data_IF_588681263017
#
_entry.id   IF_588681263017
#
_cell.length_a   1.000
_cell.length_b   1.000
_cell.length_c   1.000
_cell.angle_alpha   90.00
_cell.angle_beta   90.00
_cell.angle_gamma   90.00
#
_symmetry.space_group_name_H-M   'P 1'
#
loop_
_entity.id
_entity.type
_entity.pdbx_description
1 polymer ?
#
# COMPACT_ATOMS: atom_id res chain seq x y z
N UNK A 1 -28.46 3.39 4.51
CA UNK A 1 -28.49 3.88 3.07
C UNK A 1 -28.29 5.10 2.44
N UNK A 2 -28.83 6.03 2.51
CA UNK A 2 -28.88 7.28 2.33
C UNK A 2 -27.79 7.96 2.92
N UNK A 3 -26.99 7.90 3.92
CA UNK A 3 -25.68 8.40 4.02
C UNK A 3 -24.83 7.77 3.42
N UNK A 4 -24.56 6.66 2.94
CA UNK A 4 -23.88 5.58 2.30
C UNK A 4 -23.75 6.48 0.99
N UNK A 5 -24.79 6.35 0.21
CA UNK A 5 -25.06 7.33 -1.02
C UNK A 5 -24.32 8.89 -0.96
N UNK A 6 -24.41 9.59 -0.08
CA UNK A 6 -24.26 10.78 0.58
C UNK A 6 -22.52 10.70 0.18
N UNK A 7 -22.22 10.02 1.30
CA UNK A 7 -20.67 9.74 1.24
C UNK A 7 -20.10 9.70 -0.52
N UNK A 8 -20.43 8.45 -0.77
CA UNK A 8 -19.94 7.63 -2.20
C UNK A 8 -20.25 8.96 -2.74
N UNK A 9 -20.94 10.01 -3.40
CA UNK A 9 -21.42 11.10 -3.78
C UNK A 9 -20.02 12.13 -3.81
N UNK A 10 -20.03 12.14 -2.39
CA UNK A 10 -18.92 13.11 -2.39
C UNK A 10 -17.38 13.39 -2.39
N UNK A 11 -17.48 11.24 -2.06
CA UNK A 11 -15.95 10.49 -2.42
C UNK A 11 -15.90 10.98 -4.06
N UNK A 12 -16.50 10.64 -4.72
CA UNK A 12 -16.93 10.60 -6.61
C UNK A 12 -16.68 12.01 -6.52
N UNK A 13 -17.41 13.11 -6.34
CA UNK A 13 -17.27 14.02 -6.62
C UNK A 13 -16.08 14.91 -6.46
N UNK A 14 -15.27 14.19 -5.11
CA UNK A 14 -13.93 15.01 -4.82
C UNK A 14 -13.15 14.18 -6.04
N UNK A 15 -12.80 13.10 -6.49
CA UNK A 15 -11.86 12.58 -7.09
C UNK A 15 -12.16 13.10 -8.15
N UNK A 16 -13.37 13.11 -9.16
CA UNK A 16 -13.40 13.96 -10.62
C UNK A 16 -13.09 15.16 -10.56
N UNK A 17 -13.51 16.40 -10.00
CA UNK A 17 -12.83 17.49 -9.58
C UNK A 17 -11.98 18.08 -9.27
N UNK A 18 -11.46 17.33 -8.23
CA UNK A 18 -10.08 17.90 -7.45
C UNK A 18 -8.79 17.38 -7.65
N UNK A 19 -8.95 16.02 -8.58
CA UNK A 19 -7.59 15.37 -8.85
C UNK A 19 -6.62 15.50 -9.89
N UNK A 20 -6.90 16.43 -10.23
CA UNK A 20 -6.19 17.24 -11.21
C UNK A 20 -5.69 18.63 -11.08
N UNK A 21 -5.82 19.19 -10.32
CA UNK A 21 -5.91 20.28 -9.44
C UNK A 21 -4.87 21.09 -8.43
N UNK A 22 -4.50 20.13 -8.05
CA UNK A 22 -3.52 19.51 -6.71
C UNK A 22 -2.51 18.93 -7.21
N UNK A 23 -2.41 18.31 -7.71
CA UNK A 23 -0.70 17.34 -8.11
C UNK A 23 -0.54 17.93 -9.84
N UNK A 24 1.15 17.77 -8.99
CA UNK A 24 2.17 17.90 -10.33
C UNK A 24 1.54 16.87 -11.48
N UNK A 25 2.16 17.92 -12.94
CA UNK A 25 1.89 17.00 -14.09
C UNK A 25 2.87 16.40 -14.47
N UNK A 26 2.63 14.45 -13.86
CA UNK A 26 3.86 13.93 -14.49
C UNK A 26 3.41 12.74 -15.14
N UNK A 27 4.08 12.01 -15.68
CA UNK A 27 4.16 10.67 -16.47
C UNK A 27 3.87 9.64 -15.84
N UNK A 28 2.16 9.37 -15.90
CA UNK A 28 2.02 8.17 -15.43
C UNK A 28 3.13 6.70 -15.23
N UNK A 29 3.17 6.41 -16.78
CA UNK A 29 4.06 5.08 -16.76
C UNK A 29 3.26 3.89 -16.79
N UNK A 30 2.22 4.19 -17.05
CA UNK A 30 1.72 2.73 -17.15
C UNK A 30 1.49 1.59 -18.46
N UNK A 31 2.26 0.72 -17.93
CA UNK A 31 1.88 -0.58 -18.89
C UNK A 31 1.50 -1.71 -17.64
N UNK A 32 1.48 -2.92 -18.85
CA UNK A 32 0.78 -4.41 -18.17
C UNK A 32 2.29 -4.88 -17.24
N UNK A 33 3.28 -4.47 -17.65
CA UNK A 33 4.46 -4.96 -17.24
C UNK A 33 4.45 -4.70 -15.94
N UNK A 34 4.53 -3.39 -15.35
CA UNK A 34 4.60 -2.23 -14.19
C UNK A 34 3.22 -3.22 -13.27
N UNK A 35 1.70 -2.76 -14.17
CA UNK A 35 0.61 -3.35 -13.28
C UNK A 35 0.90 -4.41 -12.92
N UNK A 36 1.28 -5.67 -13.60
CA UNK A 36 1.59 -7.24 -12.95
C UNK A 36 2.97 -7.07 -11.54
N UNK A 37 3.57 -6.33 -11.79
CA UNK A 37 5.07 -6.24 -10.99
C UNK A 37 4.63 -5.68 -9.91
N UNK A 38 3.60 -4.58 -9.96
CA UNK A 38 3.29 -3.65 -8.71
C UNK A 38 2.02 -4.52 -7.91
N UNK A 39 1.19 -5.32 -8.91
CA UNK A 39 0.19 -5.85 -8.28
C UNK A 39 0.77 -7.53 -7.16
N UNK A 40 1.91 -7.69 -8.09
CA UNK A 40 2.08 -9.17 -7.66
C UNK A 40 3.50 -9.09 -5.99
N UNK A 41 4.04 -7.91 -6.33
CA UNK A 41 4.83 -7.46 -5.29
C UNK A 41 3.80 -6.79 -3.81
N UNK A 42 2.97 -5.78 -4.15
CA UNK A 42 2.00 -5.56 -3.17
C UNK A 42 1.02 -6.69 -2.70
N UNK A 43 0.15 -7.12 -3.72
CA UNK A 43 -0.60 -8.29 -2.79
C UNK A 43 -0.24 -9.38 -2.26
N UNK A 44 0.70 -10.24 -2.84
CA UNK A 44 1.77 -11.01 -2.66
C UNK A 44 2.93 -11.09 -1.84
N UNK A 45 3.60 -9.81 -2.60
CA UNK A 45 5.18 -9.69 -1.73
C UNK A 45 5.40 -9.43 -0.39
N UNK A 46 4.18 -8.20 -0.33
CA UNK A 46 4.28 -7.42 0.94
C UNK A 46 3.56 -8.10 2.00
N UNK A 47 2.10 -9.19 1.61
CA UNK A 47 0.99 -9.62 2.22
C UNK A 47 1.95 -10.99 2.84
N UNK A 48 2.29 -11.95 2.01
CA UNK A 48 3.30 -13.24 2.72
C UNK A 48 4.66 -12.99 2.81
N UNK A 49 5.59 -12.46 2.79
CA UNK A 49 6.64 -12.65 2.43
C UNK A 49 7.71 -10.96 3.16
N UNK A 50 6.97 -9.60 3.41
CA UNK A 50 7.27 -8.46 3.92
C UNK A 50 8.01 -7.73 3.02
N UNK A 51 8.80 -6.72 3.55
CA UNK A 51 9.06 -5.60 2.96
C UNK A 51 10.44 -5.50 2.29
N UNK A 52 11.19 -6.78 3.24
CA UNK A 52 12.14 -7.32 3.14
C UNK A 52 12.73 -8.01 1.89
N UNK A 53 11.80 -9.04 1.60
CA UNK A 53 11.52 -9.94 0.12
C UNK A 53 11.13 -9.12 -0.91
N UNK A 54 10.06 -7.98 -0.95
CA UNK A 54 9.46 -7.62 -1.95
C UNK A 54 11.07 -6.42 -2.39
N UNK A 55 11.69 -6.22 -1.96
CA UNK A 55 13.00 -5.68 -2.14
C UNK A 55 13.81 -6.02 -3.48
N UNK A 56 14.20 -7.40 -3.32
CA UNK A 56 15.08 -8.28 -3.78
C UNK A 56 14.37 -9.05 -5.16
N UNK A 57 13.46 -9.45 -4.53
CA UNK A 57 13.17 -11.07 -5.58
C UNK A 57 12.22 -10.61 -6.25
N UNK A 58 10.94 -9.60 -6.16
CA UNK A 58 9.66 -9.17 -6.93
C UNK A 58 10.19 -8.97 -8.36
N UNK A 59 11.28 -7.91 -8.72
CA UNK A 59 11.17 -7.26 -9.92
C UNK A 59 11.98 -8.22 -11.14
N UNK A 60 11.73 -9.39 -11.25
CA UNK A 60 11.45 -10.63 -11.77
C UNK A 60 10.30 -10.94 -12.73
N UNK A 61 9.95 -10.47 -13.88
CA UNK A 61 8.59 -10.58 -14.17
C UNK A 61 7.66 -12.20 -14.25
N UNK A 62 8.80 -13.01 -14.75
CA UNK A 62 9.08 -14.26 -14.33
C UNK A 62 8.02 -14.81 -13.20
N UNK A 63 7.98 -13.99 -12.08
CA UNK A 63 7.51 -14.84 -10.99
C UNK A 63 6.69 -14.05 -10.61
N UNK A 64 6.62 -12.92 -11.09
CA UNK A 64 4.90 -11.67 -11.00
C UNK A 64 4.37 -12.31 -11.75
N UNK A 65 3.72 -12.94 -12.94
CA UNK A 65 2.95 -13.81 -13.75
C UNK A 65 1.93 -14.73 -12.60
N UNK A 66 2.59 -15.50 -12.13
CA UNK A 66 2.18 -16.87 -12.42
C UNK A 66 1.43 -16.25 -10.53
N UNK A 67 1.96 -15.35 -9.76
CA UNK A 67 1.41 -14.89 -8.49
C UNK A 67 0.35 -14.12 -8.62
N UNK A 68 0.28 -12.96 -9.74
CA UNK A 68 -0.63 -12.18 -10.32
C UNK A 68 -1.97 -13.35 -10.71
N UNK A 69 -1.73 -14.08 -11.31
CA UNK A 69 -2.52 -15.12 -11.78
C UNK A 69 -3.42 -16.06 -10.78
N UNK A 70 -2.83 -16.38 -9.62
CA UNK A 70 -3.07 -17.06 -8.47
C UNK A 70 -3.87 -15.65 -7.85
N UNK A 71 -3.47 -14.71 -7.21
CA UNK A 71 -4.07 -13.64 -6.87
C UNK A 71 -5.42 -13.26 -7.69
N UNK A 72 -5.52 -13.10 -8.72
CA UNK A 72 -7.14 -12.51 -9.88
C UNK A 72 -8.01 -13.68 -9.81
N UNK A 73 -7.14 -15.04 -10.12
CA UNK A 73 -8.18 -16.64 -9.50
C UNK A 73 -8.77 -16.38 -8.41
N UNK A 74 -8.05 -15.94 -7.78
CA UNK A 74 -8.82 -15.92 -5.94
C UNK A 74 -9.87 -14.80 -5.81
N UNK A 75 -9.37 -14.00 -6.24
CA UNK A 75 -10.52 -13.13 -6.15
C UNK A 75 -11.92 -12.69 -7.38
N UNK A 76 -11.58 -13.48 -8.54
CA UNK A 76 -12.80 -13.79 -9.32
C UNK A 76 -13.53 -15.00 -8.53
N UNK A 77 -13.01 -15.80 -7.50
CA UNK A 77 -13.64 -17.35 -6.76
C UNK A 77 -14.69 -16.19 -6.38
N UNK A 78 -13.81 -15.30 -5.01
CA UNK A 78 -14.70 -14.82 -4.39
C UNK A 78 -15.68 -13.83 -4.34
N UNK A 79 -15.63 -13.18 -5.54
CA UNK A 79 -16.79 -12.44 -6.50
C UNK A 79 -17.82 -13.22 -7.03
N UNK A 80 -17.42 -14.61 -7.03
CA UNK A 80 -18.95 -15.81 -7.39
C UNK A 80 -19.33 -16.00 -6.15
N UNK A 81 -18.26 -16.77 -5.07
CA UNK A 81 -18.94 -17.70 -4.67
C UNK A 81 -19.07 -16.77 -2.78
N UNK A 82 -18.10 -16.06 -2.66
CA UNK A 82 -18.36 -15.53 -1.23
C UNK A 82 -19.67 -14.98 -0.71
N UNK A 83 -19.62 -14.62 0.83
CA UNK A 83 -21.02 -13.70 1.51
C UNK A 83 -20.64 -12.07 0.85
N UNK A 84 -21.56 -12.00 0.47
CA UNK A 84 -21.65 -10.21 0.29
C UNK A 84 -20.65 -9.46 1.09
N UNK A 85 -20.87 -9.28 1.94
CA UNK A 85 -19.70 -8.75 2.64
C UNK A 85 -18.84 -8.54 2.19
N UNK A 86 -17.74 -9.58 1.73
CA UNK A 86 -16.45 -9.92 1.39
C UNK A 86 -16.70 -9.69 -0.54
N UNK A 87 -17.96 -9.92 -1.01
CA UNK A 87 -18.10 -9.60 -2.51
C UNK A 87 -17.87 -7.47 -2.34
N UNK A 88 -18.68 -7.03 -1.38
CA UNK A 88 -18.57 -5.73 -1.32
C UNK A 88 -17.08 -5.27 -1.30
N UNK A 89 -16.84 -5.20 0.08
CA UNK A 89 -15.35 -5.23 0.34
C UNK A 89 -14.33 -5.37 -0.66
N UNK A 90 -14.17 -6.68 -1.54
CA UNK A 90 -13.25 -6.75 -2.89
C UNK A 90 -13.82 -5.18 -4.17
N UNK A 91 -15.18 -5.63 -4.30
CA UNK A 91 -15.31 -4.54 -5.04
C UNK A 91 -15.03 -2.95 -4.87
N UNK A 92 -15.45 -2.69 -3.69
CA UNK A 92 -14.71 -0.86 -3.25
C UNK A 92 -13.54 -0.95 -2.90
N UNK A 93 -12.88 -1.83 -2.52
CA UNK A 93 -11.36 -1.70 -2.80
C UNK A 93 -10.40 -1.97 -4.27
N UNK A 94 -11.08 -2.10 -4.79
CA UNK A 94 -10.58 -2.33 -6.02
C UNK A 94 -10.99 -0.97 -6.94
N UNK A 95 -12.57 -0.77 -6.79
CA UNK A 95 -12.57 1.23 -7.18
C UNK A 95 -11.34 1.68 -6.19
N UNK A 96 -11.37 1.72 -5.11
CA UNK A 96 -10.28 2.33 -4.20
C UNK A 96 -9.01 2.63 -5.24
N UNK A 97 -8.69 1.32 -5.75
CA UNK A 97 -7.28 1.23 -6.10
C UNK A 97 -7.31 1.78 -6.92
N UNK A 98 -8.10 2.06 -8.50
CA UNK A 98 -8.62 1.85 -9.38
C UNK A 98 -8.09 3.41 -9.65
N UNK A 99 -8.89 4.36 -8.73
CA UNK A 99 -9.16 5.87 -8.37
C UNK A 99 -7.78 5.97 -7.79
N UNK A 100 -6.88 5.33 -7.69
CA UNK A 100 -5.77 5.72 -6.60
C UNK A 100 -4.49 5.65 -7.62
N UNK A 101 -4.84 4.71 -8.66
CA UNK A 101 -3.48 4.31 -9.84
C UNK A 101 -3.86 5.55 -11.16
N UNK A 102 -5.38 6.10 -10.98
CA UNK A 102 -5.55 6.93 -12.45
C UNK A 102 -4.45 8.38 -12.30
N UNK A 103 -4.32 8.83 -10.92
CA UNK A 103 -3.46 9.96 -10.63
C UNK A 103 -3.05 9.80 -9.29
N UNK A 104 -2.08 8.95 -9.84
CA UNK A 104 -1.15 8.71 -8.24
C UNK A 104 -0.04 9.56 -8.34
N UNK A 105 0.08 9.79 -6.88
CA UNK A 105 1.07 10.82 -6.19
C UNK A 105 2.13 10.22 -5.66
N UNK A 106 3.38 10.34 -5.99
CA UNK A 106 4.54 9.44 -5.17
C UNK A 106 5.60 9.97 -5.00
N UNK A 107 6.16 10.80 -6.08
CA UNK A 107 7.03 11.72 -6.42
C UNK A 107 6.93 12.88 -7.10
N UNK A 108 7.56 14.25 -7.26
CA UNK A 108 7.25 15.22 -7.93
C UNK A 108 7.92 15.28 -9.54
N UNK A 109 8.66 13.72 -9.88
CA UNK A 109 9.09 13.58 -11.01
C UNK A 109 9.16 12.29 -11.49
N UNK A 110 9.21 12.06 -13.07
CA UNK A 110 9.33 10.53 -12.82
C UNK A 110 8.02 10.18 -13.28
N UNK A 111 8.17 8.37 -13.76
CA UNK A 111 6.92 7.57 -14.14
C UNK A 111 6.29 7.32 -12.59
N UNK A 112 5.10 7.87 -12.67
CA UNK A 112 4.73 7.61 -11.12
C UNK A 112 4.33 5.71 -10.82
N UNK A 113 4.10 5.54 -11.60
CA UNK A 113 3.37 3.78 -11.56
C UNK A 113 5.11 2.84 -11.34
N UNK A 114 5.99 3.26 -12.41
CA UNK A 114 7.15 2.20 -12.08
C UNK A 114 8.22 3.30 -10.64
N UNK A 115 7.89 4.06 -10.06
CA UNK A 115 7.83 5.21 -8.90
C UNK A 115 7.23 4.03 -7.28
N UNK A 116 5.95 3.59 -7.97
CA UNK A 116 5.12 2.71 -7.26
C UNK A 116 5.60 1.26 -6.66
N UNK A 117 5.74 0.88 -7.89
CA UNK A 117 6.40 -0.77 -7.94
C UNK A 117 7.71 -0.47 -7.48
N UNK A 118 8.25 0.37 -8.03
CA UNK A 118 10.32 0.66 -6.82
C UNK A 118 10.09 0.86 -5.53
N UNK A 119 9.11 1.81 -5.44
CA UNK A 119 9.63 2.59 -3.99
C UNK A 119 8.16 1.59 -2.59
N UNK A 120 8.18 0.79 -2.54
CA UNK A 120 7.65 -0.02 -1.26
C UNK A 120 6.83 0.81 -0.03
N UNK A 121 7.45 1.89 0.52
CA UNK A 121 7.22 2.63 1.50
C UNK A 121 6.27 3.63 1.07
N UNK A 122 6.62 4.60 -0.28
CA UNK A 122 5.14 5.18 -0.66
C UNK A 122 4.21 4.81 -1.21
N UNK A 123 4.24 3.76 -2.26
CA UNK A 123 3.26 2.78 -3.35
C UNK A 123 2.39 1.98 -2.40
N UNK A 124 3.03 1.54 -1.08
CA UNK A 124 2.11 0.63 -0.78
C UNK A 124 0.90 1.03 0.10
N UNK A 125 1.03 2.60 0.47
CA UNK A 125 -0.48 3.09 0.93
C UNK A 125 -1.32 3.22 0.30
N UNK A 126 -1.54 2.97 -1.09
CA UNK A 126 -2.86 2.69 -2.31
C UNK A 126 -3.30 1.24 -1.99
N UNK A 127 -2.31 0.70 -1.89
CA UNK A 127 -2.69 -1.02 -1.76
C UNK A 127 -3.34 -1.58 0.07
N UNK A 128 -2.85 -0.76 0.42
CA UNK A 128 -3.60 -1.12 2.11
C UNK A 128 -5.14 -2.03 2.07
N UNK A 129 -5.76 -1.20 1.54
CA UNK A 129 -7.05 -1.21 1.58
C UNK A 129 -7.88 -2.51 0.69
N UNK A 130 -7.19 -2.98 -0.61
CA UNK A 130 -6.84 -4.08 -1.10
C UNK A 130 -6.64 -4.72 -0.68
N UNK A 131 -5.24 -4.66 -0.01
CA UNK A 131 -4.24 -6.20 0.92
C UNK A 131 -5.72 -6.35 2.15
N UNK A 132 -6.17 -6.04 2.63
CA UNK A 132 -6.96 -6.28 3.58
C UNK A 132 -8.30 -7.00 3.27
N UNK A 133 -8.57 -6.69 1.90
CA UNK A 133 -9.63 -7.23 0.87
C UNK A 133 -9.18 -8.81 1.20
N UNK A 134 -8.30 -8.69 0.32
CA UNK A 134 -7.58 -9.72 -0.01
C UNK A 134 -7.18 -11.17 1.39
N UNK A 135 -6.66 -10.65 2.14
CA UNK A 135 -6.29 -11.27 3.71
C UNK A 135 -7.68 -11.54 4.17
N UNK A 136 -9.27 -10.96 4.15
CA UNK A 136 -10.33 -11.60 4.37
C UNK A 136 -11.21 -12.48 3.42
N UNK A 137 -10.62 -12.55 2.14
CA UNK A 137 -10.89 -13.24 1.30
C UNK A 137 -10.24 -14.49 1.04
N UNK A 138 -9.27 -14.63 1.64
CA UNK A 138 -7.91 -15.89 2.21
C UNK A 138 -8.96 -16.28 3.17
N UNK A 139 -9.10 -15.70 4.15
CA UNK A 139 -9.36 -16.40 5.41
C UNK A 139 -11.34 -16.83 5.38
N UNK A 140 -12.01 -15.97 4.58
CA UNK A 140 -13.22 -16.83 4.32
C UNK A 140 -12.61 -17.92 2.93
N UNK A 141 -11.97 -17.97 2.46
CA UNK A 141 -11.43 -19.21 1.74
C UNK A 141 -10.95 -20.42 1.98
N UNK A 142 -10.04 -20.08 3.39
CA UNK A 142 -10.18 -21.26 4.37
C UNK A 142 -11.00 -21.94 5.04
N UNK A 143 -12.28 -20.88 5.67
CA UNK A 143 -13.28 -21.61 6.00
C UNK A 143 -14.31 -22.12 5.23
N UNK A 144 -13.77 -22.00 4.26
CA UNK A 144 -15.13 -22.72 2.82
C UNK A 144 -14.49 -24.12 2.38
N UNK A 145 -13.11 -23.75 2.67
CA UNK A 145 -12.51 -24.80 2.65
C UNK A 145 -12.59 -26.11 3.43
N UNK A 146 -13.30 -25.75 4.57
CA UNK A 146 -13.52 -26.78 5.73
C UNK A 146 -14.78 -27.56 5.23
N UNK A 147 -15.89 -27.22 4.15
CA UNK A 147 -16.61 -27.72 4.08
C UNK A 147 -15.99 -29.22 2.73
N UNK A 148 -14.89 -28.61 2.00
CA UNK A 148 -14.08 -29.94 1.00
C UNK A 148 -13.35 -30.61 1.76
N UNK A 149 -12.93 -30.43 2.92
CA UNK A 149 -12.29 -31.79 3.68
C UNK A 149 -11.17 -30.93 4.71
N UNK A 150 -10.58 -32.08 5.77
CA UNK A 150 -9.99 -31.96 6.46
C UNK A 150 -8.57 -31.23 6.33
N UNK A 151 -7.81 -31.85 4.85
CA UNK A 151 -7.02 -31.77 4.15
C UNK A 151 -6.11 -30.45 3.84
N UNK A 152 -7.57 -29.76 3.00
CA UNK A 152 -7.61 -28.41 2.47
C UNK A 152 -7.57 -27.36 3.75
N UNK A 153 -8.14 -27.59 5.26
CA UNK A 153 -8.55 -26.60 6.01
C UNK A 153 -6.74 -26.60 6.87
N UNK A 154 -6.69 -27.85 6.77
CA UNK A 154 -4.71 -27.90 7.62
C UNK A 154 -4.38 -27.31 6.72
N UNK A 155 -4.16 -27.60 5.36
CA UNK A 155 -3.45 -26.52 4.22
C UNK A 155 -3.09 -25.03 4.49
N UNK A 156 -4.39 -24.73 4.31
CA UNK A 156 -5.08 -23.18 4.44
C UNK A 156 -4.35 -23.02 5.93
N UNK A 157 -4.33 -23.35 6.75
CA UNK A 157 -4.28 -22.92 8.39
C UNK A 157 -2.48 -22.77 8.92
N UNK A 158 -2.09 -24.13 7.88
CA UNK A 158 -0.37 -23.77 8.26
C UNK A 158 -0.13 -22.66 7.11
N UNK A 159 -0.33 -22.70 5.94
CA UNK A 159 -0.48 -21.09 5.41
C UNK A 159 -0.21 -19.64 6.01
N UNK A 160 -1.22 -19.55 6.90
CA UNK A 160 -1.69 -18.48 7.80
C UNK A 160 -0.52 -18.36 8.89
N UNK A 161 -0.35 -19.75 9.26
CA UNK A 161 0.60 -19.64 10.31
C UNK A 161 2.01 -19.13 9.88
N UNK A 162 2.84 -20.29 9.17
CA UNK A 162 3.65 -19.76 8.69
C UNK A 162 3.73 -18.52 8.27
N UNK A 163 2.79 -17.54 7.39
CA UNK A 163 2.66 -16.30 7.40
C UNK A 163 2.65 -15.30 8.61
N UNK A 164 2.20 -15.69 9.43
CA UNK A 164 2.43 -14.65 11.10
C UNK A 164 3.73 -14.65 11.52
N UNK A 165 4.29 -16.11 11.01
CA UNK A 165 5.54 -16.32 11.24
C UNK A 165 6.60 -15.69 11.03
N UNK A 166 6.79 -15.77 9.86
CA UNK A 166 7.37 -14.57 8.52
C UNK A 166 7.38 -13.48 8.66
N UNK A 167 6.68 -12.72 8.99
CA UNK A 167 6.77 -11.47 9.04
C UNK A 167 6.42 -10.82 10.34
N UNK A 168 6.42 -11.88 11.27
CA UNK A 168 6.54 -11.47 12.95
C UNK A 168 8.44 -11.48 13.41
N UNK A 169 8.99 -12.57 12.59
CA UNK A 169 10.34 -12.50 12.55
C UNK A 169 11.42 -10.99 11.54
N UNK A 170 10.96 -10.83 10.45
CA UNK A 170 11.51 -10.31 9.78
C UNK A 170 10.89 -8.83 9.53
N UNK A 171 9.95 -8.23 10.06
CA UNK A 171 9.65 -7.35 9.52
C UNK A 171 9.01 -5.90 10.29
N UNK A 172 8.81 -6.42 11.90
CA UNK A 172 7.76 -5.37 12.59
C UNK A 172 9.01 -4.61 13.68
N UNK A 173 10.77 -4.89 13.22
CA UNK A 173 11.42 -4.13 13.89
C UNK A 173 11.06 -3.02 13.76
N UNK A 174 10.68 -1.86 14.17
CA UNK A 174 10.76 -0.28 13.58
C UNK A 174 12.41 0.02 14.49
N UNK A 175 13.15 0.37 13.32
CA UNK A 175 14.00 0.58 14.05
C UNK A 175 13.86 2.44 14.28
N UNK A 176 14.95 2.78 15.82
CA UNK A 176 14.89 3.80 16.37
C UNK A 176 14.89 5.11 15.14
N UNK A 177 14.31 6.12 14.66
CA UNK A 177 14.42 7.45 14.09
C UNK A 177 15.84 8.01 14.73
N UNK A 178 17.00 8.16 13.88
CA UNK A 178 18.56 9.15 14.29
C UNK A 178 17.53 10.28 15.49
N UNK A 179 17.86 10.36 16.39
CA UNK A 179 18.32 11.57 16.94
C UNK A 179 19.21 12.56 16.40
N UNK A 180 18.30 13.99 15.37
CA UNK A 180 19.35 14.49 15.52
C UNK A 180 19.15 15.72 16.18
N UNK A 181 19.29 15.54 17.54
CA UNK A 181 19.08 16.55 18.63
C UNK A 181 18.17 17.49 18.68
N UNK A 182 16.69 17.25 18.36
CA UNK A 182 16.05 18.16 17.85
C UNK A 182 15.75 19.30 19.15
N UNK A 183 15.49 19.15 20.32
CA UNK A 183 15.50 19.58 21.71
C UNK A 183 16.76 21.03 21.16
N UNK A 184 17.97 20.48 21.20
CA UNK A 184 18.82 21.54 20.88
C UNK A 184 18.97 22.20 19.83
N UNK A 185 18.41 21.89 18.65
CA UNK A 185 18.07 22.46 17.22
C UNK A 185 17.03 23.55 17.80
N UNK A 186 15.88 23.34 18.32
CA UNK A 186 14.93 23.99 18.75
C UNK A 186 15.06 25.08 19.41
N UNK A 187 15.58 24.93 20.51
CA UNK A 187 16.77 25.70 21.47
C UNK A 187 17.25 27.16 21.28
N UNK A 188 18.71 26.31 20.30
CA UNK A 188 19.06 27.46 19.13
C UNK A 188 17.99 27.88 18.38
N UNK A 189 17.24 27.76 17.83
CA UNK A 189 16.18 27.84 16.61
C UNK A 189 15.67 29.50 17.57
N UNK A 190 15.38 29.19 18.69
CA UNK A 190 14.53 30.28 19.86
C UNK A 190 15.25 31.02 20.05
N UNK A 191 16.85 31.20 19.93
CA UNK A 191 17.47 32.33 20.63
C UNK A 191 17.90 32.79 20.06
N UNK A 192 17.77 32.69 18.49
CA UNK A 192 18.10 33.59 17.50
C UNK A 192 17.09 34.88 17.26
N UNK A 193 17.69 36.04 16.88
CA UNK A 193 16.32 37.78 16.71
C UNK A 193 15.86 37.13 16.11
N UNK A 194 14.68 37.70 15.68
CA UNK A 194 13.79 37.96 14.68
C UNK A 194 14.35 38.23 13.68
N UNK A 195 13.58 37.29 12.39
CA UNK A 195 13.83 38.10 10.70
C UNK A 195 14.92 36.86 10.11
N UNK A 196 15.95 35.54 10.83
CA UNK A 196 16.45 34.54 9.87
C UNK A 196 15.60 33.19 9.92
N UNK A 197 15.33 32.78 9.23
CA UNK A 197 14.41 31.71 9.28
C UNK A 197 15.75 30.46 9.62
N UNK A 198 14.83 30.28 10.20
CA UNK A 198 15.79 28.52 11.21
C UNK A 198 15.07 27.63 10.91
N UNK A 199 16.19 26.60 10.33
CA UNK A 199 16.14 25.30 9.52
C UNK A 199 16.61 24.02 10.29
N UNK A 200 15.88 23.12 10.75
CA UNK A 200 16.00 22.27 11.89
C UNK A 200 15.67 20.96 10.81
N UNK A 201 16.95 20.05 10.82
CA UNK A 201 16.71 19.00 10.19
C UNK A 201 15.88 17.86 11.02
N UNK A 202 14.85 16.88 10.60
CA UNK A 202 14.20 16.00 10.79
C UNK A 202 14.48 14.58 9.66
N UNK A 203 13.98 13.62 10.20
CA UNK A 203 14.05 12.40 10.25
C UNK A 203 13.02 12.26 8.37
N UNK A 204 13.31 11.63 7.24
CA UNK A 204 14.59 10.80 7.60
C UNK A 204 15.86 11.45 7.31
N UNK A 205 16.37 12.53 7.43
CA UNK A 205 17.56 13.49 6.95
C UNK A 205 17.78 13.14 5.55
N UNK A 206 18.98 13.95 4.84
CA UNK A 206 19.22 13.97 3.67
C UNK A 206 18.29 14.87 2.97
N UNK A 207 18.09 15.94 3.28
CA UNK A 207 17.13 17.33 2.71
C UNK A 207 15.67 17.10 2.86
N UNK A 208 15.66 16.65 4.55
CA UNK A 208 14.16 16.98 4.84
C UNK A 208 14.84 18.31 6.11
N UNK A 209 14.20 19.32 5.80
CA UNK A 209 14.11 20.21 6.86
C UNK A 209 13.45 20.85 7.55
N UNK A 210 12.77 20.90 8.79
CA UNK A 210 11.39 21.80 9.36
C UNK A 210 12.07 23.58 8.94
N UNK A 211 11.29 24.25 9.08
CA UNK A 211 11.32 25.39 8.82
C UNK A 211 10.60 26.16 9.61
N UNK A 212 11.24 27.00 10.33
CA UNK A 212 10.64 27.71 11.14
C UNK A 212 10.52 29.49 10.94
N UNK A 213 9.96 29.91 10.21
CA UNK A 213 9.42 31.85 10.33
C UNK A 213 9.17 32.56 11.52
N UNK A 214 9.97 33.43 11.86
CA UNK A 214 10.09 33.73 13.37
C UNK A 214 9.89 35.15 13.11
#
# INVERSE_FOLDING_TARGET
MVALCVTAAIQATNVFFTADQTRVDTPNGASINVFVSMMSAELFGMIFFGKSFVKEKFSTVLIAYPIFLVSVSLVIYALYRAPLIIKSLLLFSMLMLAAALWSPMVSDSGEQWVRIGKTHLAGSRYFIVLMVAMMASWLWFVTDLKKQGKIFTLAGVMCLVLYGIMIGTTDYRLKPYKDYDWKEQAKNCMAQPEGPVCEMTINPGQQWNFILCR
#
